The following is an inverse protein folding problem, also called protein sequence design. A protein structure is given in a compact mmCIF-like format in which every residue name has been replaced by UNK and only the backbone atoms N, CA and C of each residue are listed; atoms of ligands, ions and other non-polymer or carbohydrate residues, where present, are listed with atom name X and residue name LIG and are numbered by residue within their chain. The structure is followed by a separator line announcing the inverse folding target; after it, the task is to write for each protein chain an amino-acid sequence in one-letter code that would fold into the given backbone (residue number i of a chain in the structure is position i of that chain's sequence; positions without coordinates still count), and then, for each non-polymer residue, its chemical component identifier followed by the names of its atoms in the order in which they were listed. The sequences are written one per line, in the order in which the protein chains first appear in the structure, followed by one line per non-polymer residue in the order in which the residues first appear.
data_IF_269800255117
#
_entry.id   IF_269800255117
#
_cell.length_a   1.000
_cell.length_b   1.000
_cell.length_c   1.000
_cell.angle_alpha   90.00
_cell.angle_beta   90.00
_cell.angle_gamma   90.00
#
_symmetry.space_group_name_H-M   'P 1'
#
loop_
_entity.id
_entity.type
_entity.pdbx_description
1 polymer ?
#
# COMPACT_ATOMS: atom_id res chain seq x y z
N UNK A 1 -73.48 -47.91 -40.14
CA UNK A 1 -72.61 -48.61 -41.49
C UNK A 1 -71.79 -47.78 -40.93
N UNK A 2 -70.51 -48.15 -40.47
CA UNK A 2 -69.21 -48.03 -40.13
C UNK A 2 -68.19 -48.11 -40.88
N UNK A 3 -67.54 -47.59 -41.60
CA UNK A 3 -67.06 -47.82 -43.51
C UNK A 3 -65.52 -48.88 -42.41
N UNK A 4 -65.55 -49.75 -43.82
CA UNK A 4 -64.59 -51.18 -43.46
C UNK A 4 -63.29 -50.31 -43.39
N UNK A 5 -62.87 -49.08 -43.69
CA UNK A 5 -62.16 -48.34 -43.80
C UNK A 5 -61.29 -47.89 -42.24
N UNK A 6 -62.43 -47.47 -40.99
CA UNK A 6 -61.93 -47.30 -39.48
C UNK A 6 -62.07 -48.60 -39.07
N UNK A 7 -62.59 -49.78 -39.31
CA UNK A 7 -61.86 -51.15 -38.94
C UNK A 7 -60.67 -51.46 -39.23
N UNK A 8 -60.02 -51.09 -40.07
CA UNK A 8 -58.79 -51.12 -40.67
C UNK A 8 -57.35 -50.17 -39.52
N UNK A 9 -57.89 -49.30 -39.37
CA UNK A 9 -56.81 -48.00 -38.38
C UNK A 9 -57.32 -48.47 -37.11
N UNK A 10 -58.22 -48.79 -36.58
CA UNK A 10 -58.38 -49.60 -35.12
C UNK A 10 -57.66 -50.67 -34.59
N UNK A 11 -56.74 -51.18 -35.60
CA UNK A 11 -56.14 -52.90 -35.36
C UNK A 11 -55.10 -52.58 -35.80
N UNK A 12 -54.92 -51.57 -35.91
CA UNK A 12 -52.77 -51.35 -36.17
C UNK A 12 -51.89 -51.46 -34.71
N UNK A 13 -51.69 -52.79 -34.80
CA UNK A 13 -51.36 -53.34 -33.33
C UNK A 13 -50.06 -52.83 -32.48
N UNK A 14 -49.54 -51.63 -33.11
CA UNK A 14 -47.84 -50.79 -32.73
C UNK A 14 -47.99 -49.67 -33.21
N UNK A 15 -47.93 -48.90 -32.41
CA UNK A 15 -47.37 -48.08 -32.25
C UNK A 15 -45.99 -47.88 -31.59
N UNK A 16 -45.20 -47.83 -32.90
CA UNK A 16 -43.95 -47.89 -32.53
C UNK A 16 -43.25 -46.61 -32.67
N UNK A 17 -43.09 -45.99 -31.36
CA UNK A 17 -42.19 -45.06 -30.85
C UNK A 17 -40.94 -45.35 -30.94
N UNK A 18 -40.16 -44.90 -31.89
CA UNK A 18 -38.58 -45.27 -32.13
C UNK A 18 -38.25 -43.96 -31.37
N UNK A 19 -37.65 -44.34 -30.26
CA UNK A 19 -36.98 -43.40 -29.02
C UNK A 19 -35.45 -42.82 -29.96
N UNK A 20 -35.24 -41.90 -30.51
CA UNK A 20 -33.94 -41.40 -31.39
C UNK A 20 -33.19 -41.39 -29.79
N UNK A 21 -32.80 -42.47 -29.65
CA UNK A 21 -31.27 -42.34 -28.92
C UNK A 21 -30.82 -41.34 -28.10
N UNK A 22 -31.58 -40.72 -26.75
CA UNK A 22 -31.10 -39.28 -26.49
C UNK A 22 -29.63 -39.07 -26.02
N UNK A 23 -28.91 -40.38 -25.98
CA UNK A 23 -27.70 -41.00 -25.86
C UNK A 23 -26.63 -39.82 -26.76
N UNK A 24 -26.94 -39.33 -27.56
CA UNK A 24 -26.23 -38.09 -28.23
C UNK A 24 -26.54 -36.32 -27.80
N UNK A 25 -27.60 -36.31 -27.11
CA UNK A 25 -27.78 -35.12 -26.48
C UNK A 25 -27.13 -35.23 -25.33
N UNK A 26 -27.14 -36.36 -24.19
CA UNK A 26 -26.15 -36.45 -22.71
C UNK A 26 -24.76 -36.63 -23.52
N UNK A 27 -24.36 -36.86 -24.67
CA UNK A 27 -22.97 -37.03 -25.19
C UNK A 27 -22.87 -35.41 -25.13
N UNK A 28 -23.32 -34.97 -26.11
CA UNK A 28 -23.00 -33.34 -26.26
C UNK A 28 -23.16 -32.39 -24.99
N UNK A 29 -24.04 -32.53 -24.10
CA UNK A 29 -24.05 -31.94 -22.93
C UNK A 29 -22.86 -32.22 -21.73
N UNK A 30 -22.60 -33.94 -22.01
CA UNK A 30 -21.24 -33.93 -21.42
C UNK A 30 -19.78 -32.98 -21.83
N UNK A 31 -19.88 -33.27 -23.01
CA UNK A 31 -18.65 -32.48 -23.98
C UNK A 31 -18.81 -30.88 -23.72
N UNK A 32 -20.26 -30.86 -23.48
CA UNK A 32 -20.30 -28.84 -23.04
C UNK A 32 -19.94 -28.63 -21.71
N UNK A 33 -20.37 -29.58 -20.83
CA UNK A 33 -19.94 -29.80 -19.30
C UNK A 33 -18.38 -29.55 -19.39
N UNK A 34 -17.62 -30.56 -19.66
CA UNK A 34 -16.08 -30.50 -19.77
C UNK A 34 -15.45 -29.10 -20.83
N UNK A 35 -15.93 -28.84 -21.41
CA UNK A 35 -15.90 -27.62 -22.23
C UNK A 35 -15.74 -26.08 -20.83
N UNK A 36 -16.91 -26.08 -20.27
CA UNK A 36 -17.62 -25.28 -19.65
C UNK A 36 -16.68 -25.66 -17.85
N UNK A 37 -16.43 -26.57 -17.76
CA UNK A 37 -15.04 -26.82 -16.98
C UNK A 37 -13.72 -26.06 -16.97
N UNK A 38 -13.27 -26.84 -18.46
CA UNK A 38 -12.13 -26.22 -18.85
C UNK A 38 -12.17 -24.67 -18.49
N UNK A 39 -12.95 -23.89 -19.38
CA UNK A 39 -12.88 -22.01 -19.11
C UNK A 39 -12.68 -21.99 -18.01
N UNK A 40 -13.94 -22.79 -16.74
CA UNK A 40 -13.41 -21.65 -15.55
C UNK A 40 -12.34 -22.59 -14.94
N UNK A 41 -11.56 -23.74 -15.30
CA UNK A 41 -10.32 -23.47 -15.14
C UNK A 41 -8.95 -22.89 -15.46
N UNK A 42 -9.22 -22.29 -16.48
CA UNK A 42 -8.60 -21.11 -17.31
C UNK A 42 -8.73 -20.05 -16.83
N UNK A 43 -10.20 -19.40 -16.23
CA UNK A 43 -10.28 -18.13 -15.84
C UNK A 43 -9.85 -18.20 -14.38
N UNK A 44 -9.74 -19.22 -13.30
CA UNK A 44 -9.36 -19.12 -12.11
C UNK A 44 -7.53 -19.25 -12.27
N UNK A 45 -6.88 -20.18 -13.33
CA UNK A 45 -5.57 -20.03 -14.01
C UNK A 45 -5.41 -17.96 -13.62
N UNK A 46 -6.25 -17.86 -14.77
CA UNK A 46 -5.91 -16.17 -15.20
C UNK A 46 -5.64 -15.29 -14.16
N UNK A 47 -6.79 -15.94 -12.65
CA UNK A 47 -7.12 -14.72 -11.81
C UNK A 47 -6.27 -14.98 -10.84
N UNK A 48 -5.47 -16.47 -10.59
CA UNK A 48 -4.16 -16.66 -9.83
C UNK A 48 -3.02 -16.13 -10.59
N UNK A 49 -2.59 -16.12 -11.54
CA UNK A 49 -1.53 -15.64 -12.33
C UNK A 49 -1.52 -13.39 -11.90
N UNK A 50 -3.06 -13.41 -11.89
CA UNK A 50 -2.89 -12.06 -11.66
C UNK A 50 -2.71 -11.93 -10.41
N UNK A 51 -3.25 -12.05 -9.20
CA UNK A 51 -2.88 -11.87 -7.76
C UNK A 51 -1.72 -12.27 -7.29
N UNK A 52 -0.92 -13.31 -7.97
CA UNK A 52 0.78 -13.49 -7.87
C UNK A 52 1.36 -12.16 -8.40
N UNK A 53 0.83 -11.63 -9.81
CA UNK A 53 1.57 -10.49 -10.39
C UNK A 53 1.86 -9.17 -9.49
N UNK A 54 0.17 -9.13 -9.25
CA UNK A 54 0.07 -7.73 -8.09
C UNK A 54 0.54 -8.54 -7.10
N UNK A 55 1.02 -9.27 -6.25
CA UNK A 55 1.34 -9.25 -5.06
C UNK A 55 2.80 -8.99 -5.12
N UNK A 56 3.42 -9.32 -6.07
CA UNK A 56 4.75 -9.30 -6.51
C UNK A 56 5.00 -7.90 -6.80
N UNK A 57 4.03 -7.29 -7.00
CA UNK A 57 4.41 -5.78 -7.50
C UNK A 57 4.42 -5.01 -6.00
N UNK A 58 3.64 -5.27 -4.91
CA UNK A 58 3.22 -4.97 -3.90
C UNK A 58 4.23 -5.18 -2.54
N UNK A 59 4.59 -6.10 -3.13
CA UNK A 59 5.78 -6.58 -2.17
C UNK A 59 7.18 -6.10 -2.84
N UNK A 60 7.75 -5.02 -4.07
CA UNK A 60 8.38 -4.39 -3.96
C UNK A 60 8.39 -2.92 -3.74
N UNK A 61 6.52 -2.55 -3.09
CA UNK A 61 6.28 -1.43 -3.30
C UNK A 61 6.19 -0.76 -4.33
N UNK A 62 6.13 -1.29 -5.72
CA UNK A 62 5.98 -0.82 -6.88
C UNK A 62 4.57 0.17 -6.70
N UNK A 63 3.43 0.12 -5.54
CA UNK A 63 2.55 0.77 -5.27
C UNK A 63 2.57 1.90 -4.24
N UNK A 64 3.73 2.31 -3.74
CA UNK A 64 3.82 3.31 -2.96
C UNK A 64 3.88 4.41 -3.29
N UNK A 65 3.66 5.30 -2.78
CA UNK A 65 3.58 6.81 -3.22
C UNK A 65 5.26 7.04 -2.95
N UNK A 66 5.53 7.55 -4.09
CA UNK A 66 7.31 7.67 -4.04
C UNK A 66 7.59 9.33 -3.40
N UNK A 67 6.35 10.50 -3.40
CA UNK A 67 7.23 11.35 -2.57
C UNK A 67 6.00 12.21 -2.45
N UNK A 68 5.76 12.89 -1.12
CA UNK A 68 4.70 13.34 -0.51
C UNK A 68 5.01 14.79 -0.26
N UNK A 69 4.36 15.76 -0.30
CA UNK A 69 4.03 17.35 0.06
C UNK A 69 3.79 17.50 1.45
N UNK A 70 4.10 18.10 2.82
CA UNK A 70 3.92 17.93 3.42
C UNK A 70 3.42 19.59 4.22
N UNK A 71 2.32 19.70 4.79
CA UNK A 71 2.06 20.76 4.68
C UNK A 71 1.30 20.79 6.62
N UNK A 72 2.23 21.27 7.72
CA UNK A 72 2.69 21.47 8.86
C UNK A 72 1.87 23.29 8.92
N UNK A 73 0.72 22.88 9.78
CA UNK A 73 0.04 24.01 10.17
C UNK A 73 1.14 24.73 11.04
N UNK A 74 0.54 26.16 11.58
CA UNK A 74 1.78 27.38 12.77
C UNK A 74 1.79 26.85 13.81
N UNK A 75 2.43 25.18 14.47
CA UNK A 75 2.62 24.79 15.19
C UNK A 75 3.79 25.25 15.96
N UNK A 76 4.00 25.76 17.16
CA UNK A 76 5.25 26.14 17.61
C UNK A 76 5.80 25.47 19.15
N UNK A 77 6.94 24.67 19.02
CA UNK A 77 7.49 23.35 20.34
C UNK A 77 8.51 24.36 20.89
N UNK A 78 8.45 25.59 22.26
CA UNK A 78 9.66 26.23 22.69
C UNK A 78 10.34 25.21 23.17
N UNK A 79 10.31 24.37 23.61
CA UNK A 79 11.08 23.76 24.20
C UNK A 79 12.53 22.17 23.93
N UNK A 80 12.03 22.57 22.81
CA UNK A 80 12.93 21.59 21.69
C UNK A 80 14.34 21.39 22.08
N UNK A 81 14.58 20.35 22.03
CA UNK A 81 16.42 20.15 22.46
C UNK A 81 17.05 19.74 21.01
N UNK A 82 17.90 20.57 20.93
CA UNK A 82 19.25 20.36 19.99
C UNK A 82 20.24 19.45 20.24
N UNK A 83 20.57 18.40 19.68
CA UNK A 83 21.76 17.27 20.02
C UNK A 83 22.73 17.54 19.13
N UNK A 84 23.65 18.36 18.56
CA UNK A 84 24.52 18.16 17.40
C UNK A 84 25.62 17.16 17.99
N UNK A 85 26.26 16.30 17.40
CA UNK A 85 27.30 15.48 17.33
C UNK A 85 28.46 16.63 18.07
N UNK A 86 29.64 16.64 19.19
CA UNK A 86 30.45 17.35 19.78
C UNK A 86 29.90 18.44 20.20
N UNK A 87 28.84 18.91 20.51
CA UNK A 87 28.00 19.85 21.09
C UNK A 87 27.66 19.79 22.17
N UNK A 88 27.38 20.82 23.48
CA UNK A 88 26.54 20.67 24.42
C UNK A 88 24.91 20.91 23.91
N UNK A 89 24.14 20.06 24.77
CA UNK A 89 22.43 20.85 24.56
C UNK A 89 22.17 21.69 24.42
N UNK A 90 21.98 21.97 23.69
CA UNK A 90 20.92 23.43 23.54
C UNK A 90 19.88 23.00 23.37
N UNK A 91 18.62 24.35 24.20
CA UNK A 91 17.16 24.49 24.33
C UNK A 91 17.25 25.63 22.79
N UNK A 92 16.38 25.02 22.12
CA UNK A 92 15.75 25.99 21.07
C UNK A 92 14.11 25.99 20.44
N UNK A 93 13.94 26.99 20.26
CA UNK A 93 12.29 26.87 19.37
C UNK A 93 11.92 26.01 18.50
N UNK A 94 11.43 25.21 18.04
CA UNK A 94 10.89 24.36 17.06
C UNK A 94 10.20 24.83 16.26
N UNK A 95 10.03 25.16 14.89
CA UNK A 95 8.75 26.03 14.28
C UNK A 95 8.80 25.10 13.23
N UNK A 96 7.51 24.51 13.21
CA UNK A 96 7.28 23.34 12.63
C UNK A 96 7.41 23.41 10.95
N UNK A 97 6.31 24.82 10.75
CA UNK A 97 6.27 25.22 9.19
C UNK A 97 8.07 25.21 8.57
N UNK A 98 8.95 25.39 9.53
CA UNK A 98 10.34 24.83 8.85
C UNK A 98 10.57 23.52 7.90
N UNK A 99 9.47 22.53 8.17
CA UNK A 99 9.56 21.35 7.56
C UNK A 99 8.90 21.26 6.97
N UNK A 100 8.00 22.55 5.90
CA UNK A 100 6.69 21.90 4.87
C UNK A 100 7.69 21.94 3.66
N UNK A 101 7.30 20.79 2.72
CA UNK A 101 7.57 21.09 1.40
C UNK A 101 7.73 19.33 1.20
N UNK A 102 8.62 18.92 0.35
CA UNK A 102 8.24 18.04 -0.72
C UNK A 102 9.57 16.91 -0.07
N UNK A 103 9.55 15.70 -0.11
CA UNK A 103 9.73 14.46 0.90
C UNK A 103 9.46 13.50 -0.57
N UNK A 104 10.82 12.98 -0.75
CA UNK A 104 11.35 11.96 -1.61
C UNK A 104 11.10 10.44 -0.41
N UNK A 105 10.88 9.16 -1.17
CA UNK A 105 10.89 8.18 -0.49
C UNK A 105 12.51 7.87 -1.12
N UNK A 106 13.37 7.61 0.16
CA UNK A 106 14.94 6.94 0.05
C UNK A 106 14.98 5.89 -0.66
N UNK A 107 14.56 4.60 -0.56
CA UNK A 107 14.32 3.41 -1.12
C UNK A 107 14.88 2.61 0.34
N UNK A 108 15.08 3.08 1.30
CA UNK A 108 14.89 2.46 2.73
C UNK A 108 13.33 2.13 3.38
N UNK A 109 13.70 1.24 3.88
CA UNK A 109 12.51 0.83 4.75
C UNK A 109 12.92 0.87 6.38
N UNK A 110 11.38 1.42 7.00
CA UNK A 110 11.93 1.26 8.61
C UNK A 110 10.57 0.24 8.81
N UNK A 111 10.27 -0.31 9.66
CA UNK A 111 9.48 -1.58 9.64
C UNK A 111 9.02 -2.03 8.85
N UNK A 112 9.11 -2.36 7.72
CA UNK A 112 9.02 -2.87 6.34
C UNK A 112 8.04 -1.89 5.49
N UNK A 113 8.12 -0.79 6.01
CA UNK A 113 7.52 0.47 5.34
C UNK A 113 8.50 1.70 4.70
N UNK A 114 7.66 2.36 3.90
CA UNK A 114 8.84 3.35 3.06
C UNK A 114 9.33 4.49 4.20
N UNK A 115 10.68 4.87 3.79
CA UNK A 115 10.89 6.01 4.32
C UNK A 115 11.16 7.57 3.80
N UNK A 116 10.24 8.68 4.11
CA UNK A 116 10.12 10.17 3.43
C UNK A 116 11.20 10.78 3.89
N UNK A 117 12.16 11.68 2.98
CA UNK A 117 12.78 12.06 3.29
C UNK A 117 13.18 13.30 2.71
N UNK A 118 12.81 14.63 3.60
CA UNK A 118 12.84 15.88 3.33
C UNK A 118 13.68 16.31 2.15
N UNK A 119 13.22 16.85 1.38
CA UNK A 119 14.06 17.67 -0.13
C UNK A 119 14.18 19.36 0.36
N UNK A 120 15.77 19.51 -0.43
CA UNK A 120 15.71 21.21 -0.66
C UNK A 120 14.55 22.27 -1.41
N UNK A 121 13.87 22.99 -0.71
CA UNK A 121 13.09 23.61 -0.41
C UNK A 121 13.06 24.64 -1.98
N UNK A 122 14.36 24.76 -2.45
CA UNK A 122 14.67 26.21 -3.23
C UNK A 122 14.90 24.93 -4.44
N UNK A 123 14.84 24.11 -4.98
CA UNK A 123 15.02 23.07 -6.09
C UNK A 123 14.90 21.48 -6.26
N UNK A 124 14.44 21.29 -4.57
CA UNK A 124 13.91 20.27 -5.06
C UNK A 124 14.77 18.72 -4.70
N UNK A 125 16.19 19.01 -4.28
CA UNK A 125 17.36 18.08 -5.00
C UNK A 125 17.84 17.67 -3.36
N UNK A 126 18.15 16.46 -3.13
CA UNK A 126 18.25 15.70 -1.54
C UNK A 126 19.41 16.99 -1.13
N UNK A 127 19.42 17.15 0.49
CA UNK A 127 20.28 17.91 1.17
C UNK A 127 21.61 17.69 0.54
N UNK A 128 22.32 18.30 0.88
CA UNK A 128 23.91 18.12 0.70
C UNK A 128 24.44 18.04 2.19
N UNK A 129 24.41 16.37 3.04
CA UNK A 129 24.98 15.74 3.44
C UNK A 129 26.50 16.24 4.42
N UNK A 130 27.07 16.53 2.84
CA UNK A 130 28.81 16.89 3.14
C UNK A 130 29.09 18.01 3.06
N UNK A 131 29.70 18.54 3.78
CA UNK A 131 29.81 20.10 3.81
C UNK A 131 31.28 20.28 3.28
N UNK A 132 31.87 20.91 2.59
CA UNK A 132 33.08 21.22 1.91
C UNK A 132 34.16 22.03 3.09
N UNK A 133 33.34 23.04 4.07
CA UNK A 133 33.87 23.48 5.13
C UNK A 133 33.09 23.29 6.64
N UNK A 134 33.31 22.07 6.76
CA UNK A 134 32.57 21.87 8.30
C UNK A 134 32.99 23.53 8.91
N UNK A 135 33.99 23.69 9.31
CA UNK A 135 34.20 24.91 10.14
C UNK A 135 33.10 26.32 10.38
N UNK A 136 32.82 26.98 8.52
CA UNK A 136 32.17 27.72 8.25
C UNK A 136 30.23 27.33 7.46
N UNK A 137 30.48 26.40 7.15
CA UNK A 137 29.50 25.77 6.42
C UNK A 137 28.75 24.57 6.98
N UNK A 138 27.40 25.08 8.18
CA UNK A 138 26.98 23.97 8.66
C UNK A 138 26.32 22.92 7.20
N UNK A 139 26.25 21.77 7.95
CA UNK A 139 25.53 20.47 7.12
C UNK A 139 24.00 20.83 7.68
N UNK A 140 23.30 20.79 6.61
CA UNK A 140 21.88 20.92 6.83
C UNK A 140 21.20 19.53 7.06
N UNK A 141 21.10 18.84 7.74
CA UNK A 141 20.39 17.41 8.15
C UNK A 141 19.04 17.20 7.61
N UNK A 142 18.49 16.56 6.78
CA UNK A 142 17.09 16.70 6.16
C UNK A 142 15.68 15.87 7.32
N UNK A 143 15.14 16.60 7.56
CA UNK A 143 13.98 15.47 8.22
C UNK A 143 13.37 14.14 7.52
N UNK A 144 12.55 13.39 8.46
CA UNK A 144 12.35 12.09 7.95
C UNK A 144 11.25 12.15 8.70
N UNK A 145 10.03 11.22 7.90
CA UNK A 145 9.07 10.36 7.88
C UNK A 145 9.01 9.08 8.13
N UNK A 146 8.64 8.26 8.75
CA UNK A 146 8.78 6.89 8.98
C UNK A 146 7.64 6.41 9.47
N UNK A 147 7.13 4.93 9.30
CA UNK A 147 6.31 4.17 9.88
C UNK A 147 7.08 3.66 11.37
N UNK A 148 6.58 3.75 12.81
CA UNK A 148 7.42 3.31 13.44
C UNK A 148 6.05 1.82 14.00
N UNK A 149 6.50 0.74 14.28
CA UNK A 149 5.82 -0.64 14.85
C UNK A 149 5.21 -0.49 16.55
N UNK A 150 6.39 0.01 17.07
CA UNK A 150 6.40 0.31 18.73
C UNK A 150 4.78 0.82 19.02
N UNK A 151 4.55 2.05 18.49
CA UNK A 151 4.05 3.16 18.62
C UNK A 151 2.55 3.29 18.06
N UNK A 152 2.56 2.11 16.76
CA UNK A 152 1.81 1.69 15.32
C UNK A 152 1.24 3.23 14.55
N UNK A 153 1.90 3.89 14.55
CA UNK A 153 2.25 5.45 14.39
C UNK A 153 3.28 5.79 13.17
N UNK A 154 2.33 6.83 12.33
CA UNK A 154 3.47 7.45 11.38
C UNK A 154 4.09 8.75 11.95
N UNK A 155 5.77 8.71 12.49
CA UNK A 155 6.30 9.70 12.95
C UNK A 155 6.79 10.66 11.95
N UNK A 156 7.19 11.82 12.62
CA UNK A 156 7.62 13.15 11.75
C UNK A 156 9.46 13.26 12.71
N UNK A 157 9.74 13.26 12.36
CA UNK A 157 11.35 13.10 13.21
C UNK A 157 12.43 13.88 12.01
N UNK A 158 13.55 13.83 13.42
CA UNK A 158 14.84 14.79 12.79
C UNK A 158 16.16 14.34 13.90
N UNK A 159 16.92 14.02 12.93
CA UNK A 159 18.40 13.67 13.47
C UNK A 159 18.68 13.88 14.94
N UNK A 160 18.65 15.67 14.79
CA UNK A 160 19.51 16.17 16.20
C UNK A 160 18.54 17.03 17.46
N UNK A 161 17.10 16.87 16.94
CA UNK A 161 15.91 17.55 17.40
C UNK A 161 15.43 16.51 17.68
N UNK A 162 15.26 16.88 19.46
CA UNK A 162 14.28 15.90 20.16
C UNK A 162 12.93 17.12 21.25
N UNK A 163 12.02 16.14 21.52
CA UNK A 163 10.93 16.88 22.57
C UNK A 163 11.39 17.06 23.75
N UNK A 164 12.38 16.53 24.40
CA UNK A 164 12.96 16.66 25.86
C UNK A 164 14.29 15.93 25.71
N UNK A 165 14.78 16.36 27.05
CA UNK A 165 16.43 16.01 27.49
C UNK A 165 15.90 14.41 27.85
N UNK A 166 15.00 14.02 28.30
CA UNK A 166 14.87 12.59 29.26
C UNK A 166 15.45 11.17 28.48
N UNK A 167 16.19 10.48 28.79
CA UNK A 167 17.14 9.23 28.24
C UNK A 167 15.43 8.72 28.63
N UNK A 168 14.24 8.84 28.37
CA UNK A 168 13.04 7.55 28.62
C UNK A 168 12.36 8.54 26.83
N UNK A 169 12.97 9.23 26.01
CA UNK A 169 12.68 9.40 24.62
C UNK A 169 13.86 8.39 24.10
N UNK A 170 14.59 7.69 24.28
CA UNK A 170 15.74 7.00 23.63
C UNK A 170 14.91 5.71 23.38
N UNK A 171 13.76 5.88 22.72
CA UNK A 171 12.58 4.83 22.22
C UNK A 171 13.64 4.78 20.79
N UNK A 172 13.03 3.39 20.16
CA UNK A 172 13.67 3.06 19.03
C UNK A 172 12.94 4.09 17.92
N UNK A 173 12.06 4.92 18.12
CA UNK A 173 10.87 5.79 17.77
C UNK A 173 11.00 7.07 18.03
N UNK A 174 12.30 8.28 18.06
CA UNK A 174 11.85 9.48 18.68
C UNK A 174 11.19 10.22 17.70
N UNK A 175 10.11 11.23 17.91
CA UNK A 175 9.05 11.49 16.98
C UNK A 175 8.69 12.46 17.62
N UNK A 176 8.87 14.13 16.67
CA UNK A 176 8.43 14.91 16.63
C UNK A 176 7.15 15.65 16.37
N UNK A 177 6.47 15.10 15.38
CA UNK A 177 5.20 15.07 15.19
C UNK A 177 4.45 13.28 15.21
N UNK A 178 3.54 12.52 15.39
CA UNK A 178 2.71 11.74 14.92
C UNK A 178 1.99 11.82 14.68
N UNK A 179 0.99 10.43 13.81
CA UNK A 179 -0.28 10.52 13.74
C UNK A 179 -0.86 9.80 14.84
N UNK A 180 -2.12 9.75 14.90
CA UNK A 180 -3.20 8.75 15.36
C UNK A 180 -2.36 7.30 15.35
N UNK A 181 -2.50 6.32 16.32
CA UNK A 181 -1.95 5.15 15.90
C UNK A 181 -3.31 4.20 14.96
N UNK A 182 -2.73 3.61 13.95
CA UNK A 182 -3.45 3.12 12.76
C UNK A 182 -2.72 1.87 12.12
N UNK A 183 -3.54 1.04 11.81
CA UNK A 183 -2.97 -0.08 11.04
C UNK A 183 -3.20 0.18 9.39
N UNK A 184 -3.55 1.23 9.16
CA UNK A 184 -3.12 2.24 7.53
C UNK A 184 -1.94 2.38 7.38
N UNK A 185 -0.89 1.58 6.46
CA UNK A 185 -0.11 1.58 5.83
C UNK A 185 0.33 2.84 4.91
N UNK A 186 -0.94 3.13 4.27
CA UNK A 186 -1.00 4.59 3.54
C UNK A 186 -0.69 6.00 4.84
N UNK A 187 0.15 6.83 4.20
CA UNK A 187 0.67 7.65 4.67
C UNK A 187 -0.91 9.09 4.43
N UNK A 188 -1.33 8.69 3.51
CA UNK A 188 -1.92 9.78 2.82
C UNK A 188 -3.38 9.75 3.19
N UNK A 189 -4.31 8.78 3.51
CA UNK A 189 -4.99 8.17 4.76
C UNK A 189 -4.74 8.75 6.41
N UNK A 190 -3.93 9.30 6.23
CA UNK A 190 -4.03 8.97 8.12
C UNK A 190 -3.78 10.24 8.36
N UNK A 191 -4.55 10.65 9.82
CA UNK A 191 -4.81 11.69 10.14
C UNK A 191 -3.97 11.87 11.08
N UNK A 192 -3.35 13.19 11.03
CA UNK A 192 -2.13 13.69 12.24
C UNK A 192 -1.82 15.21 11.57
N UNK A 193 -0.83 16.25 12.63
CA UNK A 193 -1.25 17.41 12.79
C UNK A 193 0.12 17.50 11.72
N UNK A 194 -0.33 17.16 10.39
CA UNK A 194 0.79 17.80 9.04
C UNK A 194 -0.04 17.92 7.72
#
# INVERSE_FOLDING_TARGET
VFSKSLRAETTNKYFRTEFKKEVDKAEKSRRISLFLKAIYFMNLIGLLCGQIYVSRKQSRGDYQCKSITVIIKDEVWEESVVKVPGKDVEKMVLIYPYFNGHYNQDGSSHDGRPVYVEQNKFDGTEFNTTSPDPVHIRVKVPARIKYCKSIRAWVFTHEYIRKSNSTRDDSDCPWLLRSEETDVFDIEEVQGPW
#
